data_IF_779348112745
#
_entry.id   IF_779348112745
#
_cell.length_a   1.000
_cell.length_b   1.000
_cell.length_c   1.000
_cell.angle_alpha   90.00
_cell.angle_beta   90.00
_cell.angle_gamma   90.00
#
_symmetry.space_group_name_H-M   'P 1'
#
loop_
_entity.id
_entity.type
_entity.pdbx_description
1 polymer ?
#
# COMPACT_ATOMS: atom_id res chain seq x y z
N UNK A 1 0.64 4.09 -9.19
CA UNK A 1 -0.77 5.26 -9.90
C UNK A 1 -1.94 4.44 -10.54
N UNK A 2 -1.70 3.15 -11.65
CA UNK A 2 -2.46 1.94 -11.52
C UNK A 2 -3.12 1.39 -10.93
N UNK A 3 -2.85 1.33 -9.65
CA UNK A 3 -3.48 -0.08 -9.09
C UNK A 3 -4.23 1.13 -8.44
N UNK A 4 -4.36 1.88 -7.80
CA UNK A 4 -5.11 3.25 -6.74
C UNK A 4 -5.81 3.48 -8.07
N UNK A 5 -6.18 3.73 -9.12
CA UNK A 5 -7.26 4.16 -9.69
C UNK A 5 -8.04 3.03 -10.13
N UNK A 6 -7.49 2.03 -10.08
CA UNK A 6 -8.61 0.35 -10.42
C UNK A 6 -8.87 0.50 -9.09
N UNK A 7 -8.29 0.32 -8.09
CA UNK A 7 -8.71 0.23 -7.11
C UNK A 7 -10.12 1.37 -6.41
N UNK A 8 -9.79 2.56 -6.62
CA UNK A 8 -10.86 3.79 -6.63
C UNK A 8 -12.10 3.27 -7.47
N UNK A 9 -12.29 2.71 -8.38
CA UNK A 9 -13.55 2.34 -9.06
C UNK A 9 -13.91 0.71 -9.28
N UNK A 10 -12.98 0.06 -8.80
CA UNK A 10 -13.13 -1.38 -8.96
C UNK A 10 -13.23 -2.47 -7.59
N UNK A 11 -12.34 -1.18 -6.89
CA UNK A 11 -12.33 -1.73 -5.30
C UNK A 11 -11.30 -3.39 -5.14
N UNK A 12 -10.39 -3.67 -6.52
CA UNK A 12 -9.98 -4.80 -6.49
C UNK A 12 -8.15 -4.42 -7.18
N UNK A 13 -7.38 -4.80 -6.23
CA UNK A 13 -5.85 -4.07 -6.99
C UNK A 13 -5.68 -5.42 -8.16
N UNK A 14 -4.99 -4.72 -9.02
CA UNK A 14 -4.41 -5.52 -10.24
C UNK A 14 -3.20 -6.34 -9.91
N UNK A 15 -3.37 -7.96 -9.94
CA UNK A 15 -2.43 -8.53 -9.84
C UNK A 15 -1.26 -7.85 -11.03
N UNK A 16 -1.43 -7.65 -11.71
CA UNK A 16 -0.25 -6.91 -12.89
C UNK A 16 0.39 -6.30 -12.17
N UNK A 17 -0.53 -4.97 -11.69
CA UNK A 17 0.80 -3.84 -10.77
C UNK A 17 1.48 -4.37 -9.87
N UNK A 18 1.08 -5.45 -8.81
CA UNK A 18 1.67 -6.40 -7.98
C UNK A 18 2.89 -6.93 -8.57
N UNK A 19 3.03 -7.54 -10.26
CA UNK A 19 3.75 -8.34 -10.46
C UNK A 19 4.91 -7.69 -10.86
N UNK A 20 4.63 -6.52 -11.29
CA UNK A 20 5.30 -5.64 -12.02
C UNK A 20 6.17 -5.14 -11.07
N UNK A 21 5.41 -4.88 -9.93
CA UNK A 21 6.14 -4.22 -8.34
C UNK A 21 7.38 -4.88 -8.17
N UNK A 22 7.25 -6.56 -7.65
CA UNK A 22 7.64 -7.26 -7.53
C UNK A 22 9.02 -7.80 -8.18
N UNK A 23 8.91 -7.65 -9.46
CA UNK A 23 9.73 -7.61 -10.62
C UNK A 23 11.13 -7.09 -10.13
N UNK A 24 10.36 -5.16 -9.94
CA UNK A 24 11.44 -4.19 -10.19
C UNK A 24 12.27 -4.56 -8.40
N UNK A 25 11.47 -4.73 -7.62
CA UNK A 25 12.01 -5.26 -6.39
C UNK A 25 13.09 -6.04 -6.09
N UNK A 26 13.04 -7.45 -6.82
CA UNK A 26 13.93 -8.54 -7.05
C UNK A 26 15.11 -7.94 -7.76
N UNK A 27 15.20 -6.99 -9.05
CA UNK A 27 16.34 -6.72 -9.54
C UNK A 27 16.96 -5.61 -8.52
N UNK A 28 16.41 -4.79 -7.81
CA UNK A 28 17.39 -3.96 -6.97
C UNK A 28 16.68 -4.31 -5.46
N UNK A 29 17.15 -5.95 -5.17
CA UNK A 29 17.02 -6.85 -3.78
C UNK A 29 17.78 -5.86 -2.90
N UNK A 30 17.40 -5.90 -1.69
CA UNK A 30 17.61 -5.37 -0.09
C UNK A 30 16.96 -6.60 0.61
N UNK A 31 17.99 -7.40 1.43
CA UNK A 31 17.63 -7.82 2.67
C UNK A 31 16.90 -7.48 3.97
N UNK A 32 17.69 -6.04 4.24
CA UNK A 32 16.53 -5.37 5.29
C UNK A 32 15.57 -4.77 4.54
N UNK A 33 15.16 -4.61 3.69
CA UNK A 33 13.37 -4.45 2.90
C UNK A 33 12.94 -5.57 3.14
N UNK A 34 13.56 -6.76 2.86
CA UNK A 34 12.79 -8.03 2.65
C UNK A 34 12.15 -8.53 4.27
N UNK A 35 12.96 -8.02 5.29
CA UNK A 35 12.83 -8.30 6.68
C UNK A 35 11.51 -6.92 7.15
N UNK A 36 11.74 -5.58 6.37
CA UNK A 36 10.49 -5.09 6.56
C UNK A 36 9.03 -5.55 6.05
N UNK A 37 9.56 -6.16 4.72
CA UNK A 37 8.36 -6.69 4.11
C UNK A 37 7.67 -7.96 4.17
N UNK A 38 8.36 -8.73 5.18
CA UNK A 38 8.04 -9.74 5.91
C UNK A 38 7.26 -9.43 7.07
N UNK A 39 7.35 -8.38 7.93
CA UNK A 39 6.81 -7.58 8.76
C UNK A 39 5.20 -7.47 8.34
N UNK A 40 5.57 -6.21 7.26
CA UNK A 40 4.03 -5.66 7.24
C UNK A 40 3.23 -6.79 6.91
N UNK A 41 3.82 -8.26 6.04
CA UNK A 41 2.92 -9.39 5.23
C UNK A 41 2.49 -10.01 6.35
N UNK A 42 3.09 -10.06 7.44
CA UNK A 42 2.64 -10.69 9.03
C UNK A 42 1.28 -9.83 9.44
N UNK A 43 1.38 -8.34 9.73
CA UNK A 43 0.26 -7.60 9.90
C UNK A 43 -1.14 -7.38 9.65
N UNK A 44 -0.43 -7.41 8.13
CA UNK A 44 -1.69 -7.37 7.05
C UNK A 44 -1.93 -8.57 6.88
N UNK A 45 -1.82 -9.66 7.13
CA UNK A 45 -2.51 -11.23 6.77
C UNK A 45 -3.60 -11.09 7.94
N UNK A 46 -3.38 -10.24 9.28
CA UNK A 46 -3.69 -11.09 10.21
C UNK A 46 -4.88 -9.59 10.08
N UNK A 47 -5.07 -8.63 9.63
CA UNK A 47 -5.69 -7.88 9.31
C UNK A 47 -6.72 -8.30 7.72
N UNK A 48 -6.10 -8.84 7.19
CA UNK A 48 -7.13 -9.38 6.10
C UNK A 48 -7.95 -10.58 7.14
N UNK A 49 -7.57 -11.58 8.09
CA UNK A 49 -8.65 -12.44 8.40
C UNK A 49 -9.83 -11.70 9.02
N UNK A 50 -9.57 -10.21 9.60
CA UNK A 50 -10.66 -9.54 9.92
C UNK A 50 -12.06 -8.89 8.51
N UNK A 51 -11.67 -9.67 7.75
CA UNK A 51 -12.38 -8.51 6.34
C UNK A 51 -12.25 -7.63 6.14
N UNK A 52 -11.86 -6.98 7.18
CA UNK A 52 -11.87 -5.40 6.51
C UNK A 52 -10.98 -4.60 5.40
N UNK A 53 -10.02 -6.34 5.31
CA UNK A 53 -8.77 -5.58 4.18
C UNK A 53 -8.68 -6.59 3.37
N UNK A 54 -8.61 -6.13 2.07
CA UNK A 54 -8.29 -7.08 0.73
C UNK A 54 -7.59 -7.92 0.60
N UNK A 55 -7.23 -8.99 0.19
CA UNK A 55 -5.89 -9.84 -0.13
C UNK A 55 -5.17 -9.28 -1.17
N UNK A 56 -5.57 -7.92 -1.93
CA UNK A 56 -4.52 -7.67 -2.99
C UNK A 56 -4.13 -6.37 -2.50
N UNK A 57 -4.31 -5.50 -1.21
CA UNK A 57 -3.83 -4.87 -0.07
C UNK A 57 -2.87 -5.37 0.11
N UNK A 58 -3.04 -6.52 1.01
CA UNK A 58 -1.93 -7.29 1.54
C UNK A 58 -0.43 -7.40 0.84
N UNK A 59 -1.28 -8.27 -0.66
CA UNK A 59 -0.08 -8.23 -1.72
C UNK A 59 0.71 -6.96 -1.93
N UNK A 60 -0.02 -5.88 -2.59
CA UNK A 60 0.40 -4.49 -2.84
C UNK A 60 1.55 -4.08 -1.51
N UNK A 61 0.89 -4.02 -0.41
CA UNK A 61 2.06 -3.31 0.57
C UNK A 61 3.28 -4.20 1.03
N UNK A 62 2.84 -5.74 0.53
CA UNK A 62 4.09 -6.36 0.52
C UNK A 62 5.21 -6.38 -0.09
N UNK A 63 4.77 -6.07 -1.41
CA UNK A 63 5.56 -5.88 -2.56
C UNK A 63 6.47 -4.30 -3.24
N UNK A 64 5.74 -3.36 -2.38
CA UNK A 64 5.62 -1.88 -1.74
C UNK A 64 7.21 -2.28 -0.60
N UNK A 65 6.41 -2.72 -0.16
CA UNK A 65 7.62 -3.05 1.67
C UNK A 65 8.87 -2.96 1.19
N UNK A 66 9.04 -4.32 -0.33
CA UNK A 66 10.63 -4.69 -0.88
C UNK A 66 11.10 -4.02 -1.35
N UNK A 67 10.03 -3.01 -2.68
CA UNK A 67 10.64 -2.06 -2.63
C UNK A 67 10.92 -0.57 -2.41
N UNK A 68 10.29 -0.27 -1.14
CA UNK A 68 10.34 0.72 -0.61
C UNK A 68 11.30 0.67 0.93
N UNK A 69 11.10 0.03 1.62
CA UNK A 69 11.75 -0.59 2.95
C UNK A 69 11.26 0.32 3.87
N UNK A 70 12.22 0.60 4.77
CA UNK A 70 11.46 1.46 5.79
C UNK A 70 10.97 2.45 5.15
N UNK A 71 11.12 3.14 4.24
CA UNK A 71 9.84 4.33 3.53
C UNK A 71 8.74 3.94 3.88
N UNK A 72 8.17 2.89 3.24
CA UNK A 72 6.96 2.12 3.63
C UNK A 72 5.91 3.02 4.44
N UNK A 73 6.30 2.86 5.86
CA UNK A 73 5.94 3.56 6.98
C UNK A 73 5.49 4.34 7.16
N UNK A 74 6.07 5.95 6.43
CA UNK A 74 5.40 6.90 6.07
C UNK A 74 4.36 7.27 4.98
N UNK A 75 4.08 6.14 4.08
CA UNK A 75 3.28 5.77 3.43
C UNK A 75 2.22 5.64 3.78
N UNK A 76 2.36 4.22 4.24
CA UNK A 76 1.00 4.07 5.46
C UNK A 76 0.78 4.39 6.65
N UNK A 77 1.38 5.21 7.06
CA UNK A 77 0.53 6.38 8.42
C UNK A 77 -0.02 7.43 7.41
N UNK A 78 0.26 8.17 6.50
CA UNK A 78 -0.07 8.90 6.04
C UNK A 78 -1.37 8.31 5.19
N UNK A 79 -1.39 6.93 4.23
CA UNK A 79 -2.96 6.73 3.92
C UNK A 79 -3.78 6.03 5.06
N UNK A 80 -3.77 6.31 6.54
CA UNK A 80 -4.34 5.66 7.17
C UNK A 80 -4.94 7.46 7.82
N UNK A 81 -3.94 8.39 7.79
CA UNK A 81 -4.71 9.42 8.24
C UNK A 81 -5.39 9.94 7.24
N UNK A 82 -5.34 9.46 5.60
CA UNK A 82 -6.17 9.93 4.61
C UNK A 82 -7.17 9.29 4.44
N UNK A 83 -7.46 7.95 4.89
CA UNK A 83 -8.26 7.11 4.88
C UNK A 83 -9.71 7.93 6.31
N UNK A 84 -9.08 8.34 7.45
CA UNK A 84 -9.61 8.60 8.26
C UNK A 84 -10.37 9.64 7.77
N UNK A 85 -9.69 11.01 7.84
CA UNK A 85 -10.01 12.24 6.95
C UNK A 85 -11.44 12.23 6.08
N UNK A 86 -11.18 11.57 5.13
CA UNK A 86 -11.89 11.60 3.94
C UNK A 86 -13.51 10.35 4.32
N UNK A 87 -12.93 9.56 4.92
CA UNK A 87 -13.84 8.54 5.24
C UNK A 87 -14.87 8.69 6.73
N UNK A 88 -14.59 9.50 7.49
CA UNK A 88 -14.94 10.24 9.15
C UNK A 88 -16.53 9.68 9.05
N UNK A 89 -17.30 9.79 8.15
CA UNK A 89 -18.42 9.93 8.33
C UNK A 89 -19.38 9.15 7.70
N UNK A 90 -18.09 8.14 6.43
CA UNK A 90 -19.10 6.82 5.84
C UNK A 90 -19.24 5.53 6.50
N UNK A 91 -20.26 5.11 6.69
CA UNK A 91 -20.49 3.88 7.27
C UNK A 91 -20.24 2.60 5.96
N UNK A 92 -19.50 2.87 5.22
CA UNK A 92 -19.04 2.35 3.87
C UNK A 92 -18.20 0.73 4.83
N UNK A 93 -18.79 -0.61 4.02
CA UNK A 93 -17.85 -1.52 4.96
C UNK A 93 -16.42 -1.87 4.49
N UNK A 94 -16.34 -1.59 2.90
CA UNK A 94 -15.22 -1.59 2.27
C UNK A 94 -14.50 -0.19 1.84
N UNK A 95 -13.58 0.21 2.25
CA UNK A 95 -12.40 1.22 1.62
C UNK A 95 -11.46 0.86 0.86
N UNK A 96 -11.29 1.68 -0.07
CA UNK A 96 -10.34 1.37 -1.40
C UNK A 96 -9.15 1.64 -0.96
N UNK A 97 -8.12 1.05 -0.12
CA UNK A 97 -7.08 1.32 0.29
C UNK A 97 -5.53 1.45 0.05
N UNK A 98 -6.15 0.83 -1.40
CA UNK A 98 -4.97 1.14 -2.68
C UNK A 98 -5.04 2.65 -3.04
N UNK A 99 -6.13 3.48 -2.87
CA UNK A 99 -6.15 4.82 -3.63
C UNK A 99 -5.29 5.59 -3.11
N UNK A 100 -5.54 5.09 -1.57
CA UNK A 100 -5.15 6.19 -0.58
C UNK A 100 -3.74 5.86 0.07
N UNK A 101 -3.43 4.71 -0.64
CA UNK A 101 -1.67 4.44 -0.39
C UNK A 101 -1.05 4.94 -1.64
N UNK A 102 -1.81 5.24 -2.99
CA UNK A 102 -1.36 5.94 -3.91
C UNK A 102 -1.75 7.49 -3.71
N UNK A 103 -2.25 7.96 -3.12
CA UNK A 103 -2.36 9.11 -2.70
C UNK A 103 -1.15 9.42 -1.85
N UNK A 104 -0.93 8.61 -0.94
CA UNK A 104 0.62 8.71 0.06
C UNK A 104 1.95 8.72 -1.08
N UNK A 105 1.90 8.09 -1.69
CA UNK A 105 3.03 7.66 -2.78
C UNK A 105 3.54 8.98 -3.24
N UNK A 106 2.48 9.32 -3.60
CA UNK A 106 2.13 11.15 -4.55
C UNK A 106 3.10 12.25 -3.84
N UNK A 107 2.39 12.23 -2.78
CA UNK A 107 2.58 13.53 -1.06
C UNK A 107 3.86 13.48 -1.03
N UNK A 108 4.47 11.48 -0.68
CA UNK A 108 5.36 11.42 -0.17
C UNK A 108 6.78 11.56 -1.10
N UNK A 109 6.62 11.68 -2.41
CA UNK A 109 7.37 11.88 -3.46
C UNK A 109 7.58 13.84 -4.04
N UNK A 110 6.34 14.08 -3.52
CA UNK A 110 6.31 15.85 -3.81
C UNK A 110 6.91 16.06 -2.73
N UNK A 111 7.00 16.18 -1.26
CA UNK A 111 7.86 16.16 0.14
C UNK A 111 8.93 15.93 -0.57
N UNK A 112 9.55 14.74 -0.78
CA UNK A 112 11.11 14.24 -0.95
C UNK A 112 11.65 15.28 -2.29
N UNK A 113 11.14 15.75 -3.03
CA UNK A 113 11.56 16.80 -4.14
C UNK A 113 11.51 18.28 -3.96
N UNK A 114 10.91 18.51 -3.17
CA UNK A 114 10.81 20.03 -2.68
C UNK A 114 11.96 20.54 -1.36
N UNK A 115 12.27 18.90 -0.49
CA UNK A 115 13.32 19.67 0.47
C UNK A 115 14.66 19.21 0.35
#
# INVERSE_FOLDING_TARGET
MFAGIVDYYKMFIPETSVIIILIISLINFDIYNLIYALFILFITLVLYNTKKFGFGDVQLLAVMTLYLGFNIFYIIILSMILVFIFNFNRKEIKIPYGFYIMLSVVIYYFIEVIL
#
